data_IF_169848080329
#
_entry.id   IF_169848080329
#
_cell.length_a   1.000
_cell.length_b   1.000
_cell.length_c   1.000
_cell.angle_alpha   90.00
_cell.angle_beta   90.00
_cell.angle_gamma   90.00
#
_symmetry.space_group_name_H-M   'P 1'
#
loop_
_entity.id
_entity.type
_entity.pdbx_description
1 polymer ?
#
# COMPACT_ATOMS: atom_id res chain seq x y z
N UNK A 1 1.31 -17.29 9.20
CA UNK A 1 -0.10 -16.37 8.93
C UNK A 1 -0.78 -16.59 7.44
N UNK A 2 -1.95 -16.23 7.88
CA UNK A 2 -2.97 -16.47 6.67
C UNK A 2 -2.64 -15.58 5.36
N UNK A 3 -2.75 -15.87 4.30
CA UNK A 3 -2.52 -15.23 3.48
C UNK A 3 -3.96 -14.65 2.98
N UNK A 4 -3.71 -13.12 3.13
CA UNK A 4 -4.94 -12.22 2.87
C UNK A 4 -5.04 -12.44 1.46
N UNK A 5 -6.28 -12.40 1.19
CA UNK A 5 -6.90 -12.52 0.01
C UNK A 5 -7.93 -11.67 -0.57
N UNK A 6 -8.12 -11.12 0.13
CA UNK A 6 -9.34 -9.26 -0.11
C UNK A 6 -8.59 -8.40 0.91
N UNK A 7 -8.20 -7.29 0.57
CA UNK A 7 -7.85 -6.35 1.37
C UNK A 7 -9.18 -5.06 1.04
N UNK A 8 -10.29 -5.44 2.07
CA UNK A 8 -11.04 -4.53 2.85
C UNK A 8 -10.96 -3.73 4.00
N UNK A 9 -11.65 -3.02 4.71
CA UNK A 9 -11.54 -1.70 5.46
C UNK A 9 -11.73 -3.28 6.97
N UNK A 10 -12.43 -3.93 6.75
CA UNK A 10 -12.46 -4.98 8.41
C UNK A 10 -11.04 -5.96 8.10
N UNK A 11 -10.69 -6.14 7.40
CA UNK A 11 -9.33 -6.98 7.06
C UNK A 11 -8.40 -6.19 7.13
N UNK A 12 -7.97 -4.67 6.55
CA UNK A 12 -7.00 -3.99 6.54
C UNK A 12 -6.96 -3.08 7.74
N UNK A 13 -7.81 -3.14 8.97
CA UNK A 13 -7.74 -2.32 10.48
C UNK A 13 -7.38 -4.03 11.05
N UNK A 14 -7.73 -5.17 11.16
CA UNK A 14 -6.94 -6.49 11.58
C UNK A 14 -5.75 -6.38 11.45
N UNK A 15 -4.95 -6.35 10.30
CA UNK A 15 -3.66 -6.25 9.93
C UNK A 15 -3.15 -5.05 10.36
N UNK A 16 -4.02 -3.82 10.78
CA UNK A 16 -3.06 -2.94 10.58
C UNK A 16 -2.55 -2.79 12.10
N UNK A 17 -3.09 -3.58 12.83
CA UNK A 17 -2.33 -3.38 14.58
C UNK A 17 -1.01 -4.28 14.45
N UNK A 18 -0.72 -5.58 13.54
CA UNK A 18 -0.17 -5.48 13.40
C UNK A 18 1.38 -5.36 13.01
N UNK A 19 0.77 -4.55 11.55
CA UNK A 19 2.20 -3.92 10.99
C UNK A 19 2.31 -2.50 11.57
N UNK A 20 1.55 -2.31 11.96
CA UNK A 20 2.05 -0.59 13.15
C UNK A 20 3.07 -0.71 13.95
N UNK A 21 2.83 -2.18 14.43
CA UNK A 21 4.01 -3.00 15.71
C UNK A 21 5.18 -2.66 15.14
N UNK A 22 5.48 -3.41 13.83
CA UNK A 22 6.53 -3.16 13.07
C UNK A 22 7.29 -1.58 12.14
N UNK A 23 6.68 -0.95 12.48
CA UNK A 23 6.85 0.72 12.38
C UNK A 23 8.59 0.83 12.35
N UNK A 24 9.54 1.59 11.90
CA UNK A 24 9.12 2.15 10.86
C UNK A 24 9.39 1.03 9.59
N UNK A 25 9.14 0.19 9.57
CA UNK A 25 9.49 -1.01 8.50
C UNK A 25 8.64 -2.13 8.00
N UNK A 26 7.64 -1.75 8.66
CA UNK A 26 6.30 -2.76 8.01
C UNK A 26 6.75 -3.81 7.59
N UNK A 27 6.14 -5.12 7.23
CA UNK A 27 6.22 -5.50 6.37
C UNK A 27 4.60 -6.07 5.79
N UNK A 28 3.95 -5.70 4.99
CA UNK A 28 3.13 -5.18 4.04
C UNK A 28 2.99 -6.48 3.72
N UNK A 29 2.73 -8.14 3.83
CA UNK A 29 2.37 -9.38 2.68
C UNK A 29 1.43 -9.10 1.95
N UNK A 30 1.47 -9.24 1.07
CA UNK A 30 0.30 -8.89 0.06
C UNK A 30 0.32 -10.13 -0.81
N UNK A 31 0.98 -10.94 -1.01
CA UNK A 31 1.54 -12.34 -1.06
C UNK A 31 0.03 -12.59 -2.37
N UNK A 32 -0.59 -13.21 -1.16
CA UNK A 32 -2.30 -13.98 -1.41
C UNK A 32 -3.46 -12.72 -1.74
N UNK A 33 -3.16 -12.04 -2.34
CA UNK A 33 -3.81 -10.61 -2.36
C UNK A 33 -5.03 -11.14 -3.86
N UNK A 34 -5.97 -10.72 -4.14
CA UNK A 34 -6.58 -11.41 -5.52
C UNK A 34 -7.38 -10.19 -5.23
N UNK A 35 -7.81 -9.14 -4.52
CA UNK A 35 -8.60 -8.19 -4.45
C UNK A 35 -8.41 -6.96 -3.49
N UNK A 36 -8.70 -6.07 -4.11
CA UNK A 36 -8.47 -4.82 -2.98
C UNK A 36 -10.09 -4.09 -3.27
N UNK A 37 -10.20 -2.92 -2.61
CA UNK A 37 -11.13 -1.53 -2.63
C UNK A 37 -9.89 -0.09 -2.03
N UNK A 38 -10.61 0.95 -2.08
CA UNK A 38 -10.30 2.55 -1.99
C UNK A 38 -9.66 2.04 -0.86
N UNK A 39 -10.30 1.32 0.13
CA UNK A 39 -10.31 1.81 2.02
C UNK A 39 -9.22 1.26 1.92
N UNK A 40 -8.90 -0.34 1.47
CA UNK A 40 -7.34 -0.78 1.98
C UNK A 40 -6.06 -0.09 1.18
N UNK A 41 -6.86 0.14 -0.41
CA UNK A 41 -5.54 1.33 -0.64
C UNK A 41 -4.95 2.10 0.42
N UNK A 42 -6.14 3.22 0.71
CA UNK A 42 -6.21 4.50 1.49
C UNK A 42 -5.12 3.70 2.76
N UNK A 43 -5.15 2.52 3.28
CA UNK A 43 -4.46 2.07 4.35
C UNK A 43 -3.19 1.65 4.12
N UNK A 44 -2.86 1.10 3.26
CA UNK A 44 -1.29 0.87 2.63
C UNK A 44 -0.65 2.07 2.49
N UNK A 45 -1.48 3.59 2.04
CA UNK A 45 -0.60 4.81 2.30
C UNK A 45 -0.62 5.54 3.05
N UNK A 46 -1.15 5.68 4.15
CA UNK A 46 -1.13 5.92 4.92
C UNK A 46 0.10 4.85 5.74
N UNK A 47 -0.07 3.88 5.96
CA UNK A 47 1.36 2.88 6.65
C UNK A 47 2.53 3.12 5.90
N UNK A 48 2.54 3.24 4.43
CA UNK A 48 3.94 3.72 3.92
C UNK A 48 4.48 5.02 4.23
N UNK A 49 3.45 6.13 4.11
CA UNK A 49 4.09 6.95 4.56
C UNK A 49 3.99 7.81 6.19
N UNK A 50 3.74 6.81 6.97
CA UNK A 50 4.15 7.00 8.34
C UNK A 50 5.12 6.18 8.98
N UNK A 51 5.67 5.22 8.09
CA UNK A 51 6.70 4.70 8.10
C UNK A 51 7.81 5.58 7.90
N UNK A 52 7.55 6.39 6.20
CA UNK A 52 8.76 7.00 5.66
C UNK A 52 8.73 8.40 6.73
N UNK A 53 8.22 8.67 7.14
CA UNK A 53 8.26 10.05 8.48
C UNK A 53 8.60 9.32 9.89
N UNK A 54 9.02 8.40 10.24
CA UNK A 54 9.64 7.61 11.14
C UNK A 54 11.29 7.42 10.44
N UNK A 55 11.14 7.83 9.35
CA UNK A 55 12.54 7.65 8.71
C UNK A 55 13.21 6.09 8.42
N UNK A 56 11.90 5.67 8.17
CA UNK A 56 11.75 4.42 7.97
C UNK A 56 11.76 3.61 6.24
N UNK A 57 10.75 1.96 6.14
CA UNK A 57 10.30 2.50 4.82
C UNK A 57 9.48 1.57 5.12
N UNK A 58 8.05 0.78 3.71
CA UNK A 58 6.96 -0.09 4.12
C UNK A 58 7.81 -1.24 2.94
N UNK A 59 7.76 -2.19 3.46
CA UNK A 59 8.53 -3.31 3.05
C UNK A 59 7.26 -4.05 1.88
N UNK A 60 6.99 -4.29 0.74
CA UNK A 60 5.99 -4.80 0.66
C UNK A 60 6.18 -6.35 -0.31
N UNK A 61 5.29 -7.15 0.08
CA UNK A 61 5.28 -8.57 -0.64
C UNK A 61 4.22 -8.46 -1.32
N UNK A 62 4.64 -8.21 -2.70
CA UNK A 62 3.72 -7.86 -4.02
C UNK A 62 2.82 -8.81 -4.52
N UNK A 63 2.05 -8.57 -4.71
CA UNK A 63 0.17 -9.79 -5.22
C UNK A 63 1.31 -10.85 -6.27
N UNK A 64 1.20 -11.91 -5.90
CA UNK A 64 1.55 -12.99 -6.97
C UNK A 64 0.71 -13.41 -8.01
N UNK A 65 -0.50 -12.94 -8.11
CA UNK A 65 -1.36 -12.59 -9.18
C UNK A 65 -0.79 -11.50 -10.03
N UNK A 66 -0.63 -11.42 -10.81
CA UNK A 66 -0.25 -10.48 -12.05
C UNK A 66 -0.68 -9.23 -11.83
N UNK A 67 -2.54 -9.70 -12.54
CA UNK A 67 -3.51 -8.29 -12.86
C UNK A 67 -3.50 -8.07 -11.42
N UNK A 68 -3.06 -8.37 -10.30
CA UNK A 68 -3.67 -7.68 -9.23
C UNK A 68 -2.33 -6.99 -9.18
N UNK A 69 -1.27 -7.19 -9.01
CA UNK A 69 -0.07 -6.09 -8.83
C UNK A 69 -0.06 -5.46 -9.54
N UNK A 70 -0.29 -5.57 -11.05
CA UNK A 70 -0.45 -4.46 -12.50
C UNK A 70 -1.50 -3.19 -11.69
N UNK A 71 -2.91 -3.81 -11.33
CA UNK A 71 -3.71 -3.12 -11.04
C UNK A 71 -3.70 -1.96 -9.76
N UNK A 72 -2.57 -2.88 -8.72
CA UNK A 72 -1.77 -2.13 -7.72
C UNK A 72 -0.88 -0.94 -7.81
N UNK A 73 -0.46 -1.04 -9.06
CA UNK A 73 0.90 -0.03 -9.15
C UNK A 73 0.08 0.67 -10.02
N UNK A 74 -0.96 0.42 -11.01
CA UNK A 74 -1.78 1.62 -11.68
C UNK A 74 -2.63 2.88 -10.88
N UNK A 75 -2.39 2.12 -9.13
CA UNK A 75 -3.00 2.93 -8.54
C UNK A 75 -2.04 4.27 -7.61
N UNK A 76 -1.27 3.96 -8.47
CA UNK A 76 -0.14 5.53 -8.22
C UNK A 76 0.65 5.72 -6.65
N UNK A 77 0.17 4.30 -5.85
CA UNK A 77 0.29 3.73 -4.68
C UNK A 77 2.39 3.93 -4.36
N UNK A 78 2.96 3.54 -5.01
CA UNK A 78 4.35 3.67 -4.95
C UNK A 78 5.24 4.33 -5.59
N UNK A 79 4.13 5.40 -6.39
CA UNK A 79 4.77 6.91 -6.98
C UNK A 79 4.46 7.67 -5.79
N UNK A 80 2.97 7.52 -5.19
CA UNK A 80 3.31 8.42 -3.46
C UNK A 80 4.19 8.25 -2.52
N UNK A 81 4.77 7.02 -2.47
CA UNK A 81 5.72 6.36 -1.22
C UNK A 81 6.90 6.95 -1.93
N UNK A 82 7.18 7.47 -3.39
CA UNK A 82 8.21 8.19 -3.41
C UNK A 82 9.83 7.70 -3.52
N UNK A 83 9.73 6.13 -3.80
CA UNK A 83 11.59 6.16 -3.41
C UNK A 83 11.32 5.25 -1.58
N UNK A 84 10.02 5.08 -0.94
CA UNK A 84 9.77 5.20 0.41
C UNK A 84 9.40 3.81 0.95
N UNK A 85 10.08 3.24 -0.30
CA UNK A 85 9.46 1.31 0.03
C UNK A 85 10.64 0.41 -0.90
N UNK A 86 10.81 -0.75 -0.37
CA UNK A 86 10.99 -2.03 -0.50
C UNK A 86 10.00 -2.86 -1.43
N UNK A 87 10.04 -3.42 -2.13
CA UNK A 87 9.39 -4.83 -2.64
C UNK A 87 10.09 -6.00 -2.80
N UNK A 88 9.66 -6.90 -2.89
CA UNK A 88 10.24 -8.45 -2.77
C UNK A 88 10.58 -8.77 -4.38
N UNK A 89 10.01 -7.88 -5.40
CA UNK A 89 10.29 -7.80 -6.80
C UNK A 89 9.85 -6.53 -7.65
N UNK A 90 10.31 -6.42 -8.74
CA UNK A 90 10.60 -5.36 -9.41
C UNK A 90 8.65 -5.15 -9.30
N UNK A 91 8.80 -3.69 -9.41
CA UNK A 91 7.06 -3.36 -9.84
C UNK A 91 6.60 -3.85 -11.57
N UNK A 92 5.55 -4.26 -11.50
CA UNK A 92 5.25 -4.60 -12.96
C UNK A 92 5.02 -2.87 -13.71
N UNK A 93 4.97 -3.16 -15.40
CA UNK A 93 5.04 -2.08 -15.72
C UNK A 93 3.78 -1.72 -16.12
N UNK A 94 3.18 -0.48 -15.05
CA UNK A 94 1.97 -0.26 -15.51
C UNK A 94 1.56 0.86 -15.93
N UNK A 95 0.95 0.74 -17.25
CA UNK A 95 0.16 1.98 -18.39
C UNK A 95 -1.35 1.98 -17.71
N UNK A 96 -1.76 3.37 -18.07
CA UNK A 96 -2.91 3.93 -17.39
C UNK A 96 -3.25 3.96 -16.29
N UNK A 97 -4.75 4.22 -15.95
CA UNK A 97 -5.07 4.67 -14.32
C UNK A 97 -5.57 3.63 -14.10
N UNK A 98 -5.35 3.35 -12.99
CA UNK A 98 -6.08 2.17 -12.03
C UNK A 98 -7.82 2.62 -11.78
N UNK A 99 -8.39 1.80 -11.27
CA UNK A 99 -10.03 1.37 -10.94
C UNK A 99 -9.74 2.65 -9.62
N UNK A 100 -8.68 2.50 -8.77
CA UNK A 100 -8.33 3.82 -8.32
C UNK A 100 -7.42 4.38 -8.17
N UNK A 101 -7.06 6.03 -8.11
CA UNK A 101 -5.82 6.75 -8.15
C UNK A 101 -5.62 7.21 -6.49
N UNK A 102 -4.94 7.55 -6.12
CA UNK A 102 -4.00 7.92 -5.07
C UNK A 102 -3.27 8.87 -5.82
N UNK A 103 -3.99 10.45 -5.14
CA UNK A 103 -3.70 11.88 -5.28
C UNK A 103 -2.78 12.32 -3.84
N UNK A 104 -1.97 12.43 -3.66
CA UNK A 104 -0.94 13.94 -2.80
C UNK A 104 -2.11 14.99 -3.41
N UNK A 105 -3.26 15.24 -2.01
CA UNK A 105 -3.18 16.63 -1.99
C UNK A 105 -2.37 17.27 -1.23
N UNK A 106 -1.50 18.82 -2.00
CA UNK A 106 -1.25 19.49 -0.96
C UNK A 106 -1.37 19.89 0.64
N UNK A 107 -0.87 19.86 1.70
CA UNK A 107 -1.12 20.41 2.82
C UNK A 107 -2.45 21.56 2.60
N UNK A 108 -3.76 21.64 2.43
CA UNK A 108 -4.44 22.71 3.29
C UNK A 108 -3.74 23.83 4.18
N UNK A 109 -3.48 25.14 3.60
CA UNK A 109 -3.26 26.05 4.69
C UNK A 109 -4.26 26.67 5.22
N UNK A 110 -4.84 26.21 6.83
CA UNK A 110 -6.19 26.66 7.14
C UNK A 110 -7.48 25.73 7.45
N UNK A 111 -7.79 24.53 7.20
CA UNK A 111 -8.71 23.80 7.74
C UNK A 111 -8.35 23.82 9.51
N UNK A 112 -9.45 24.90 9.81
CA UNK A 112 -9.70 24.66 11.28
C UNK A 112 -11.06 24.36 11.20
#
# INVERSE_FOLDING_TARGET
MARLRLLSVDRAERALWSWSQSLPRPLLDLSGLERFDAFGLCLLALLGWKAKEEGGLARFLLPEKREVAEELARTGLFRLLSGAFWADRPLPEAQGKGRVLLVRVEREGGVR
#
